data_IF_945366558295
#
_entry.id   IF_945366558295
#
_cell.length_a   1.000
_cell.length_b   1.000
_cell.length_c   1.000
_cell.angle_alpha   90.00
_cell.angle_beta   90.00
_cell.angle_gamma   90.00
#
_symmetry.space_group_name_H-M   'P 1'
#
loop_
_entity.id
_entity.type
_entity.pdbx_description
1 polymer ?
#
# COMPACT_ATOMS: atom_id res chain seq x y z
N UNK A 1 -3.50 2.85 -28.13
CA UNK A 1 -2.76 2.98 -26.45
C UNK A 1 -3.62 2.95 -25.86
N UNK A 2 -4.42 1.73 -25.01
CA UNK A 2 -5.62 1.69 -23.89
C UNK A 2 -5.30 2.82 -22.96
N UNK A 3 -5.63 3.50 -22.50
CA UNK A 3 -5.60 4.55 -21.27
C UNK A 3 -5.48 3.75 -20.19
N UNK A 4 -5.07 3.25 -19.73
CA UNK A 4 -5.20 2.98 -17.75
C UNK A 4 -5.87 4.49 -17.04
N UNK A 5 -7.20 3.98 -16.55
CA UNK A 5 -7.90 4.80 -16.34
C UNK A 5 -7.35 4.95 -14.56
N UNK A 6 -7.15 6.32 -14.31
CA UNK A 6 -6.37 6.52 -12.88
C UNK A 6 -7.21 5.47 -11.99
N UNK A 7 -8.92 5.36 -12.06
CA UNK A 7 -9.22 4.55 -10.56
C UNK A 7 -9.15 3.14 -10.66
N UNK A 8 -8.21 3.07 -11.95
CA UNK A 8 -8.17 1.26 -11.96
C UNK A 8 -6.52 1.04 -11.03
N UNK A 9 -5.36 2.29 -10.84
CA UNK A 9 -4.59 2.43 -10.18
C UNK A 9 -4.38 2.09 -8.53
N UNK A 10 -3.60 1.23 -8.33
CA UNK A 10 -4.21 1.14 -6.75
C UNK A 10 -3.36 1.97 -5.63
N UNK A 11 -2.26 2.21 -6.97
CA UNK A 11 -1.49 3.73 -6.39
C UNK A 11 -2.36 5.04 -6.34
N UNK A 12 -3.32 5.28 -7.18
CA UNK A 12 -3.98 6.46 -6.80
C UNK A 12 -5.19 6.16 -6.04
N UNK A 13 -5.47 5.23 -5.12
CA UNK A 13 -6.54 5.15 -4.62
C UNK A 13 -6.40 5.32 -3.31
N UNK A 14 -7.35 6.16 -2.50
CA UNK A 14 -7.38 6.65 -1.04
C UNK A 14 -7.42 5.42 -0.22
N UNK A 15 -6.70 5.13 1.20
CA UNK A 15 -6.22 4.67 1.96
C UNK A 15 -7.44 5.01 3.42
N UNK A 16 -7.86 3.82 3.36
CA UNK A 16 -9.15 4.06 4.03
C UNK A 16 -8.80 4.34 5.42
N UNK A 17 -7.75 3.90 5.75
CA UNK A 17 -7.11 3.50 7.21
C UNK A 17 -6.66 5.42 7.55
N UNK A 18 -6.64 5.92 6.20
CA UNK A 18 -6.64 7.31 6.34
C UNK A 18 -7.22 8.65 5.96
N UNK A 19 -8.30 8.22 5.77
CA UNK A 19 -9.33 9.35 5.47
C UNK A 19 -9.30 10.65 6.23
N UNK A 20 -9.71 10.25 7.48
CA UNK A 20 -9.40 11.49 8.52
C UNK A 20 -8.13 11.64 9.02
N UNK A 21 -7.19 11.66 8.18
CA UNK A 21 -6.28 11.72 9.04
C UNK A 21 -5.76 12.87 9.56
N UNK A 22 -6.47 14.29 8.74
CA UNK A 22 -6.14 15.49 9.19
C UNK A 22 -6.49 15.94 10.57
N UNK A 23 -7.53 15.08 10.72
CA UNK A 23 -8.59 15.02 12.10
C UNK A 23 -7.71 14.45 12.94
N UNK A 24 -6.75 13.96 13.31
CA UNK A 24 -6.19 13.23 14.12
C UNK A 24 -4.93 14.12 14.59
N UNK A 25 -4.61 13.12 16.13
CA UNK A 25 -3.41 13.82 16.92
C UNK A 25 -2.25 12.92 16.00
N UNK A 26 -1.14 13.68 16.55
CA UNK A 26 -0.12 13.58 15.85
C UNK A 26 0.71 12.38 16.25
N UNK A 27 -0.11 11.45 17.16
CA UNK A 27 0.64 10.26 18.03
C UNK A 27 -0.23 9.08 17.23
N UNK A 28 -1.45 9.35 16.41
CA UNK A 28 -2.26 8.68 15.78
C UNK A 28 -1.85 8.75 14.53
N UNK A 29 -1.09 10.05 13.78
CA UNK A 29 -0.88 9.79 12.15
C UNK A 29 0.57 9.34 12.35
N UNK A 30 1.65 9.09 13.38
CA UNK A 30 2.45 8.63 13.28
C UNK A 30 2.71 7.22 13.58
N UNK A 31 1.40 6.62 14.56
CA UNK A 31 0.69 5.31 14.47
C UNK A 31 0.23 4.76 12.86
N UNK A 32 -0.72 5.19 12.49
CA UNK A 32 -0.55 5.13 10.73
C UNK A 32 -0.10 4.79 10.29
N UNK A 33 0.86 5.51 10.26
CA UNK A 33 2.25 5.56 8.98
C UNK A 33 2.89 4.45 9.35
N UNK A 34 3.26 4.07 10.51
CA UNK A 34 4.36 3.21 11.23
C UNK A 34 3.42 1.72 10.79
N UNK A 35 1.98 1.75 10.86
CA UNK A 35 0.90 0.26 10.28
C UNK A 35 1.56 -0.26 8.83
N UNK A 36 1.10 1.21 7.63
CA UNK A 36 1.28 0.97 6.93
C UNK A 36 2.88 0.67 6.20
N UNK A 37 3.60 1.30 7.09
CA UNK A 37 4.85 0.98 6.49
C UNK A 37 5.86 -0.91 7.16
N UNK A 38 4.48 -1.11 8.18
CA UNK A 38 4.96 -3.02 8.39
C UNK A 38 4.59 -3.44 7.30
N UNK A 39 3.72 -3.13 6.40
CA UNK A 39 3.32 -3.87 5.26
C UNK A 39 4.03 -4.31 4.07
N UNK A 40 4.90 -3.33 4.28
CA UNK A 40 6.16 -3.23 3.22
C UNK A 40 6.54 -4.57 3.10
N UNK A 41 7.17 -5.15 4.58
CA UNK A 41 8.21 -6.21 4.45
C UNK A 41 7.56 -7.57 4.09
N UNK A 42 6.04 -7.70 4.46
CA UNK A 42 4.54 -8.87 4.13
C UNK A 42 4.88 -8.85 2.58
N UNK A 43 5.01 -7.23 1.88
CA UNK A 43 4.43 -7.48 0.20
C UNK A 43 5.82 -8.07 -0.20
N UNK A 44 6.89 -7.31 0.24
CA UNK A 44 8.29 -7.74 -0.02
C UNK A 44 8.51 -9.45 -0.49
N UNK A 45 8.14 -9.83 1.23
CA UNK A 45 8.42 -11.69 1.01
C UNK A 45 7.49 -12.35 0.36
N UNK A 46 5.98 -11.68 0.07
CA UNK A 46 5.62 -12.30 -0.97
C UNK A 46 5.98 -12.24 -2.44
N UNK A 47 6.45 -11.01 -2.64
CA UNK A 47 6.98 -11.09 -4.13
C UNK A 47 8.37 -11.60 -4.19
N UNK A 48 9.51 -12.17 -3.49
CA UNK A 48 10.44 -12.98 -2.74
C UNK A 48 9.71 -14.04 -3.21
N UNK A 49 8.71 -14.75 -2.77
CA UNK A 49 8.42 -16.11 -3.12
C UNK A 49 8.25 -16.55 -4.26
N UNK A 50 6.97 -15.49 -4.86
CA UNK A 50 6.85 -15.16 -6.17
C UNK A 50 8.17 -15.63 -7.35
N UNK A 51 8.98 -14.96 -6.76
CA UNK A 51 10.01 -15.04 -7.90
C UNK A 51 10.84 -16.38 -7.59
N UNK A 52 11.14 -17.24 -6.38
CA UNK A 52 11.58 -18.52 -6.67
C UNK A 52 10.94 -19.13 -6.86
N UNK A 53 8.97 -19.42 -7.21
CA UNK A 53 8.41 -19.97 -7.37
C UNK A 53 8.27 -19.58 -9.22
N UNK A 54 8.75 -19.12 -9.72
CA UNK A 54 8.88 -18.27 -11.01
C UNK A 54 7.16 -18.18 -11.88
N UNK A 55 6.17 -17.56 -10.84
CA UNK A 55 5.04 -16.95 -11.32
C UNK A 55 5.20 -15.68 -11.04
N UNK A 56 6.46 -14.70 -11.35
CA UNK A 56 6.35 -13.48 -12.46
C UNK A 56 6.87 -13.80 -13.38
N UNK A 57 5.65 -13.72 -14.08
CA UNK A 57 6.37 -13.74 -15.83
C UNK A 57 6.54 -12.71 -16.63
#
# INVERSE_FOLDING_TARGET
MESVDRKDLSTEQQNQNSVDIDNKSISEVLHIINQEDKTIADKVENLLLMIFQGQLN
#
